data_IF_802381798406
#
_entry.id   IF_802381798406
#
_cell.length_a   1.000
_cell.length_b   1.000
_cell.length_c   1.000
_cell.angle_alpha   90.00
_cell.angle_beta   90.00
_cell.angle_gamma   90.00
#
_symmetry.space_group_name_H-M   'P 1'
#
loop_
_entity.id
_entity.type
_entity.pdbx_description
1 polymer ?
#
# COMPACT_ATOMS: atom_id res chain seq x y z
N UNK A 1 -4.30 -17.09 9.17
CA UNK A 1 -5.29 -15.83 9.35
C UNK A 1 -6.07 -15.79 8.17
N UNK A 2 -7.33 -15.11 8.10
CA UNK A 2 -8.08 -14.86 7.04
C UNK A 2 -7.32 -14.29 6.00
N UNK A 3 -6.78 -13.90 5.76
CA UNK A 3 -6.25 -12.92 4.40
C UNK A 3 -5.45 -14.23 3.51
N UNK A 4 -5.39 -15.51 4.55
CA UNK A 4 -4.22 -16.48 3.35
C UNK A 4 -5.47 -17.34 3.40
N UNK A 5 -5.66 -17.67 1.97
CA UNK A 5 -6.53 -18.77 1.27
C UNK A 5 -6.19 -19.48 0.53
N UNK A 6 -5.38 -20.96 0.98
CA UNK A 6 -4.38 -21.96 0.23
C UNK A 6 -5.51 -22.48 -0.63
N UNK A 7 -7.03 -22.67 -1.06
CA UNK A 7 -7.73 -23.17 -1.84
C UNK A 7 -7.51 -22.24 -3.19
N UNK A 8 -7.22 -20.85 -2.77
CA UNK A 8 -6.91 -19.88 -4.25
C UNK A 8 -5.37 -19.61 -4.67
N UNK A 9 -4.83 -20.85 -4.43
CA UNK A 9 -3.50 -20.54 -5.13
C UNK A 9 -2.50 -20.06 -4.64
N UNK A 10 -2.76 -19.53 -3.34
CA UNK A 10 -1.29 -18.49 -2.36
C UNK A 10 -0.52 -19.43 -2.50
N UNK A 11 0.67 -18.41 -2.24
CA UNK A 11 1.91 -19.10 -1.60
C UNK A 11 2.07 -19.96 -0.11
N UNK A 12 2.42 -20.69 0.02
CA UNK A 12 2.53 -21.34 1.44
C UNK A 12 3.32 -20.76 2.48
N UNK A 13 2.60 -20.62 3.38
CA UNK A 13 2.93 -19.70 4.70
C UNK A 13 4.47 -19.59 4.74
N UNK A 14 5.43 -20.69 4.87
CA UNK A 14 6.71 -20.56 4.59
C UNK A 14 6.99 -19.45 3.85
N UNK A 15 6.87 -19.33 2.46
CA UNK A 15 7.45 -18.18 1.83
C UNK A 15 7.12 -16.61 2.47
N UNK A 16 6.21 -16.59 3.18
CA UNK A 16 5.09 -15.82 3.71
C UNK A 16 6.59 -14.87 5.23
N UNK A 17 6.82 -13.91 5.67
CA UNK A 17 7.35 -13.60 7.00
C UNK A 17 6.32 -12.22 7.19
N UNK A 18 6.10 -12.24 8.97
CA UNK A 18 6.01 -10.99 9.53
C UNK A 18 7.11 -9.97 9.10
N UNK A 19 6.21 -8.52 9.08
CA UNK A 19 7.45 -7.55 9.21
C UNK A 19 7.29 -6.72 10.06
N UNK A 20 7.90 -5.69 11.01
CA UNK A 20 7.69 -4.99 11.51
C UNK A 20 8.32 -4.01 11.53
N UNK A 21 7.92 -2.59 11.14
CA UNK A 21 8.55 -1.76 10.73
C UNK A 21 8.00 -0.03 11.12
N UNK A 22 9.18 1.13 10.84
CA UNK A 22 8.86 2.31 11.85
C UNK A 22 8.07 2.98 10.90
N UNK A 23 7.35 3.87 11.61
CA UNK A 23 6.52 4.88 10.76
C UNK A 23 6.18 6.39 11.45
N UNK A 24 5.95 7.41 11.01
CA UNK A 24 5.35 8.01 11.87
C UNK A 24 4.01 8.56 11.19
N UNK A 25 3.06 8.92 12.52
CA UNK A 25 1.12 8.82 12.14
C UNK A 25 1.24 9.61 11.82
N UNK A 26 -0.17 10.08 11.33
CA UNK A 26 -0.54 11.58 10.39
C UNK A 26 -0.46 12.65 11.90
N UNK A 27 -0.24 12.52 13.28
CA UNK A 27 0.03 13.32 13.66
C UNK A 27 1.70 13.46 14.51
N UNK A 28 2.37 12.87 13.75
CA UNK A 28 3.91 13.00 13.48
C UNK A 28 4.60 12.29 14.23
N UNK A 29 3.53 11.38 15.63
CA UNK A 29 4.12 10.59 16.34
C UNK A 29 4.64 9.45 15.84
N UNK A 30 5.91 8.70 16.37
CA UNK A 30 6.82 7.61 16.05
C UNK A 30 6.41 6.22 16.47
N UNK A 31 6.00 5.44 15.16
CA UNK A 31 5.23 3.66 16.46
C UNK A 31 5.77 3.03 14.79
N UNK A 32 5.09 1.64 15.04
CA UNK A 32 5.54 0.66 14.37
C UNK A 32 4.37 0.12 13.95
N UNK A 33 4.25 -0.61 12.51
CA UNK A 33 2.90 -1.46 12.17
C UNK A 33 3.57 -3.17 11.81
N UNK A 34 2.85 -3.51 11.21
CA UNK A 34 2.98 -5.10 10.53
C UNK A 34 2.78 -5.24 9.40
N UNK A 35 3.42 -5.74 8.63
CA UNK A 35 2.92 -6.31 7.01
C UNK A 35 3.34 -8.16 7.10
N UNK A 36 2.50 -8.26 6.45
CA UNK A 36 2.85 -9.82 6.26
C UNK A 36 3.56 -9.91 4.97
N UNK A 37 4.63 -10.23 4.38
CA UNK A 37 5.07 -9.86 3.16
C UNK A 37 5.63 -11.69 3.01
N UNK A 38 6.37 -11.55 1.58
CA UNK A 38 7.22 -12.66 0.89
C UNK A 38 8.84 -12.33 1.26
N UNK A 39 8.82 -13.73 2.15
CA UNK A 39 10.50 -13.43 2.97
C UNK A 39 11.43 -13.09 1.40
N UNK A 40 11.52 -13.34 0.55
CA UNK A 40 12.82 -12.40 -0.69
C UNK A 40 12.42 -10.78 -0.70
N UNK A 41 11.21 -10.49 -0.38
CA UNK A 41 10.96 -8.41 -0.49
C UNK A 41 11.16 -8.23 1.10
N UNK A 42 11.23 -8.90 2.62
CA UNK A 42 11.26 -8.40 3.66
C UNK A 42 12.80 -7.54 3.97
N UNK A 43 13.51 -7.82 3.55
CA UNK A 43 14.73 -7.05 3.90
C UNK A 43 15.19 -5.37 2.94
N UNK A 44 14.28 -5.49 1.50
CA UNK A 44 14.02 -4.48 0.90
C UNK A 44 12.74 -3.67 1.24
N UNK A 45 11.96 -4.25 1.77
CA UNK A 45 10.66 -3.59 2.59
C UNK A 45 11.13 -2.86 3.74
N UNK A 46 11.65 -3.62 4.82
CA UNK A 46 12.38 -2.98 6.14
C UNK A 46 13.66 -1.81 5.62
N UNK A 47 13.86 -1.75 4.34
CA UNK A 47 15.27 -0.87 4.32
C UNK A 47 14.51 0.36 3.90
N UNK A 48 13.36 0.27 2.86
CA UNK A 48 12.41 1.33 2.28
C UNK A 48 11.50 1.79 3.52
N UNK A 49 11.19 1.37 4.45
CA UNK A 49 10.12 2.00 5.36
C UNK A 49 11.38 2.66 6.57
N UNK A 50 12.46 2.32 6.49
CA UNK A 50 13.29 3.13 7.26
C UNK A 50 13.43 4.56 7.32
N UNK A 51 14.01 4.05 5.77
CA UNK A 51 14.05 5.47 4.68
C UNK A 51 13.02 6.12 4.84
N UNK A 52 12.28 5.91 4.81
CA UNK A 52 11.01 7.19 4.61
C UNK A 52 10.73 7.63 5.88
N UNK A 53 11.19 6.69 7.09
CA UNK A 53 10.78 7.06 8.61
C UNK A 53 11.85 8.34 9.08
N UNK A 54 13.19 7.91 8.73
CA UNK A 54 14.12 8.49 8.66
C UNK A 54 14.20 9.96 8.50
N UNK A 55 13.53 10.12 7.25
CA UNK A 55 13.28 11.07 6.28
C UNK A 55 12.24 12.24 6.88
N UNK A 56 11.40 11.54 7.78
CA UNK A 56 10.32 11.70 8.67
C UNK A 56 9.59 13.14 7.54
N UNK A 57 9.95 13.08 6.57
CA UNK A 57 8.80 13.43 5.19
C UNK A 57 7.39 12.92 4.57
N UNK A 58 7.08 11.64 5.28
CA UNK A 58 6.26 10.92 5.28
C UNK A 58 5.49 10.57 5.81
N UNK A 59 4.17 10.51 5.98
CA UNK A 59 3.00 9.98 6.89
C UNK A 59 2.07 8.87 6.89
N UNK A 60 1.94 7.73 7.63
CA UNK A 60 1.01 6.67 7.51
C UNK A 60 0.10 6.61 8.52
N UNK A 61 -1.49 6.83 8.24
CA UNK A 61 -2.13 6.86 9.53
C UNK A 61 -2.38 5.82 10.30
N UNK A 62 -2.29 4.45 9.82
CA UNK A 62 -2.11 2.98 10.24
C UNK A 62 -1.22 1.70 9.43
N UNK A 63 -0.59 1.07 10.17
CA UNK A 63 -0.33 -0.29 9.26
C UNK A 63 -0.61 -1.32 10.18
N UNK A 64 -1.63 -2.30 9.62
CA UNK A 64 -1.77 -3.51 10.16
C UNK A 64 -2.40 -4.94 9.35
N UNK A 65 -2.09 -5.74 9.98
CA UNK A 65 -2.57 -6.85 9.01
C UNK A 65 -3.89 -6.88 8.40
N UNK A 66 -4.25 -7.06 7.15
CA UNK A 66 -5.68 -7.68 6.88
C UNK A 66 -6.23 -8.21 7.62
N UNK A 67 -5.98 -9.36 8.09
CA UNK A 67 -6.46 -10.29 8.79
C UNK A 67 -7.51 -9.76 10.37
N UNK A 68 -7.55 -8.33 10.79
CA UNK A 68 -7.79 -7.63 12.08
C UNK A 68 -9.18 -7.24 11.07
N UNK A 69 -8.95 -7.01 9.89
CA UNK A 69 -9.89 -6.45 8.95
C UNK A 69 -11.03 -7.61 8.38
N UNK A 70 -10.86 -9.00 9.23
CA UNK A 70 -11.65 -10.06 8.74
C UNK A 70 -11.12 -10.88 7.47
N UNK A 71 -9.85 -10.00 6.89
CA UNK A 71 -8.96 -10.40 5.06
C UNK A 71 -10.15 -9.65 4.32
N UNK A 72 -11.00 -8.42 4.83
CA UNK A 72 -11.49 -7.90 3.48
C UNK A 72 -10.50 -7.30 3.47
N UNK A 73 -10.23 -7.06 2.06
CA UNK A 73 -9.48 -5.39 1.24
C UNK A 73 -10.34 -4.21 1.74
N UNK A 74 -11.80 -4.15 1.17
CA UNK A 74 -12.77 -2.92 1.56
C UNK A 74 -12.57 -2.67 2.56
N UNK A 75 -12.49 -3.78 3.19
CA UNK A 75 -12.87 -2.76 5.28
C UNK A 75 -11.51 -2.40 5.29
N UNK A 76 -10.46 -2.89 4.83
CA UNK A 76 -8.69 -2.77 5.21
C UNK A 76 -8.99 -1.01 4.54
N UNK A 77 -8.95 -1.17 3.26
CA UNK A 77 -9.18 -0.20 2.51
C UNK A 77 -10.14 1.06 2.99
N UNK A 78 -11.18 1.09 3.56
CA UNK A 78 -12.41 2.05 4.17
C UNK A 78 -11.42 2.52 5.61
N UNK A 79 -10.68 1.78 6.52
CA UNK A 79 -9.98 2.12 7.80
C UNK A 79 -8.69 2.66 7.07
N UNK A 80 -8.31 3.10 6.23
CA UNK A 80 -6.97 3.97 5.76
C UNK A 80 -5.69 2.94 5.95
N UNK A 81 -6.10 1.77 5.57
CA UNK A 81 -5.08 0.77 6.58
C UNK A 81 -3.81 0.68 5.43
N UNK A 82 -2.54 1.07 5.72
CA UNK A 82 -1.40 0.55 4.77
C UNK A 82 -1.24 -1.20 5.37
N UNK A 83 -1.48 -2.11 4.09
CA UNK A 83 -1.44 -3.20 4.10
C UNK A 83 -0.85 -3.95 2.80
N UNK A 84 -0.02 -5.22 3.32
CA UNK A 84 0.65 -6.04 2.10
C UNK A 84 -0.13 -7.31 1.52
N UNK A 85 0.36 -8.31 2.21
CA UNK A 85 -0.26 -9.84 1.68
C UNK A 85 -2.06 -9.75 1.94
N UNK A 86 -2.62 -9.88 0.94
CA UNK A 86 -3.95 -10.34 0.99
C UNK A 86 -4.03 -11.60 -0.03
N UNK A 87 -4.73 -12.41 0.09
CA UNK A 87 -4.63 -13.35 -1.18
C UNK A 87 -6.21 -13.48 -1.86
N UNK A 88 -5.79 -12.71 -2.89
CA UNK A 88 -7.37 -12.67 -3.73
C UNK A 88 -6.68 -12.55 -5.32
N UNK A 89 -7.72 -12.26 -6.15
CA UNK A 89 -7.71 -12.15 -7.08
C UNK A 89 -7.45 -11.00 -7.48
N UNK A 90 -6.89 -10.11 -8.50
CA UNK A 90 -7.30 -9.04 -9.23
C UNK A 90 -8.70 -8.81 -9.19
N UNK A 91 -9.39 -7.89 -9.36
CA UNK A 91 -11.16 -7.03 -9.25
C UNK A 91 -11.46 -7.97 -10.65
N UNK A 92 -12.25 -8.38 -10.71
CA UNK A 92 -13.08 -8.89 -12.19
C UNK A 92 -11.62 -9.89 -12.97
N UNK A 93 -11.02 -10.25 -12.15
CA UNK A 93 -10.02 -11.33 -12.98
C UNK A 93 -10.19 -12.29 -12.09
N UNK A 94 -9.19 -14.05 -12.75
CA UNK A 94 -9.17 -14.69 -12.17
C UNK A 94 -7.17 -14.67 -12.00
N UNK A 95 -6.90 -13.98 -12.19
CA UNK A 95 -5.44 -13.49 -12.24
C UNK A 95 -4.91 -13.07 -10.53
N UNK A 96 -4.23 -13.80 -9.82
CA UNK A 96 -3.90 -13.66 -8.82
C UNK A 96 -2.96 -12.22 -8.89
N UNK A 97 -3.54 -11.50 -7.63
CA UNK A 97 -2.96 -9.95 -7.66
C UNK A 97 -1.48 -10.15 -6.87
N UNK A 98 -0.40 -8.85 -7.21
CA UNK A 98 0.68 -9.19 -5.99
C UNK A 98 1.00 -9.34 -4.61
N UNK A 99 -0.72 -8.73 -3.97
CA UNK A 99 -0.97 -9.36 -2.73
C UNK A 99 -0.99 -10.45 -2.55
N UNK A 100 -1.14 -11.05 -3.60
CA UNK A 100 -1.30 -13.13 -2.92
C UNK A 100 -0.09 -13.28 -3.21
N UNK A 101 0.71 -12.70 -3.00
CA UNK A 101 2.40 -13.15 -3.14
C UNK A 101 3.15 -12.60 -2.31
N UNK A 102 2.92 -10.96 -1.39
CA UNK A 102 3.41 -10.47 -0.45
C UNK A 102 4.37 -9.34 -0.87
N UNK A 103 3.91 -9.21 -2.23
CA UNK A 103 4.94 -8.62 -3.09
C UNK A 103 4.01 -7.00 -3.90
N UNK A 104 3.25 -6.94 -3.21
CA UNK A 104 2.59 -5.34 -3.10
C UNK A 104 2.13 -4.84 -1.93
N UNK A 105 2.36 -3.31 -1.61
CA UNK A 105 2.10 -2.57 -0.52
C UNK A 105 1.37 -1.69 -0.83
N UNK A 106 0.33 -1.38 -0.68
CA UNK A 106 -1.04 -0.57 -0.30
C UNK A 106 -0.96 0.94 0.78
N UNK A 107 -0.75 2.30 0.78
CA UNK A 107 -0.27 2.88 1.21
C UNK A 107 -1.02 4.19 1.69
N UNK A 108 -1.72 4.31 2.86
CA UNK A 108 -2.98 5.21 2.45
C UNK A 108 -4.05 5.04 1.71
N UNK A 109 -4.81 4.14 1.56
CA UNK A 109 -5.84 4.24 0.63
C UNK A 109 -6.56 5.45 0.67
N UNK A 110 -7.24 5.81 1.76
CA UNK A 110 -8.00 6.85 1.29
C UNK A 110 -7.70 8.52 0.52
N UNK A 111 -6.19 9.04 0.98
CA UNK A 111 -5.31 9.99 0.58
C UNK A 111 -4.45 9.64 -0.87
N UNK A 112 -5.07 7.70 -1.38
CA UNK A 112 -4.22 7.69 -2.34
C UNK A 112 -4.92 6.66 -2.76
N UNK A 113 -5.89 6.85 -3.33
CA UNK A 113 -7.13 5.70 -3.98
C UNK A 113 -6.65 5.04 -5.53
N UNK A 114 -7.05 3.98 -5.59
CA UNK A 114 -7.87 3.77 -7.06
C UNK A 114 -8.62 4.54 -7.37
N UNK A 115 -8.40 4.46 -8.63
CA UNK A 115 -9.07 5.84 -9.84
C UNK A 115 -9.03 5.24 -11.43
N UNK A 116 -10.85 5.19 -11.65
CA UNK A 116 -10.84 4.68 -13.16
C UNK A 116 -11.52 5.97 -13.54
N UNK A 117 -11.67 6.33 -14.78
CA UNK A 117 -12.45 7.49 -15.09
C UNK A 117 -13.80 8.35 -13.58
N UNK A 118 -14.69 7.73 -13.43
CA UNK A 118 -15.28 8.64 -12.23
C UNK A 118 -15.59 7.25 -11.21
N UNK A 119 -14.90 6.02 -11.40
CA UNK A 119 -14.83 5.44 -10.43
C UNK A 119 -13.62 6.09 -9.07
N UNK A 120 -14.42 5.40 -8.08
CA UNK A 120 -12.56 5.61 -6.74
C UNK A 120 -12.87 4.61 -5.51
N UNK A 121 -12.11 4.20 -5.55
CA UNK A 121 -11.76 3.24 -4.36
C UNK A 121 -10.41 3.02 -3.36
N UNK A 122 -11.00 3.52 -1.54
CA UNK A 122 -12.64 3.56 -1.41
C UNK A 122 -12.92 5.16 -1.44
N UNK A 123 -14.16 5.00 -1.01
CA UNK A 123 -14.79 6.07 -1.98
C UNK A 123 -14.77 7.69 -1.22
N UNK A 124 -14.13 7.24 -0.04
CA UNK A 124 -13.70 8.10 1.17
C UNK A 124 -12.14 9.28 0.36
N UNK A 125 -11.75 8.67 -0.77
CA UNK A 125 -10.91 8.88 -1.56
C UNK A 125 -11.15 9.92 -2.70
N UNK A 126 -12.52 10.36 -2.85
CA UNK A 126 -13.08 11.35 -3.76
C UNK A 126 -12.09 12.38 -3.59
N UNK A 127 -11.74 12.99 -2.44
CA UNK A 127 -11.46 14.43 -2.62
C UNK A 127 -9.88 14.32 -3.34
N UNK A 128 -9.07 13.76 -3.57
CA UNK A 128 -7.94 12.97 -3.95
C UNK A 128 -7.77 12.08 -4.86
N UNK A 129 -8.88 12.31 -5.72
CA UNK A 129 -8.77 11.27 -7.41
C UNK A 129 -7.96 11.94 -8.56
N UNK A 130 -7.74 12.94 -8.51
CA UNK A 130 -7.25 13.31 -9.86
C UNK A 130 -6.06 14.25 -8.96
N UNK A 131 -4.65 14.52 -9.59
CA UNK A 131 -3.26 15.09 -9.54
C UNK A 131 -3.74 16.22 -9.25
N UNK A 132 -4.60 17.52 -9.29
CA UNK A 132 -4.57 18.73 -9.25
C UNK A 132 -5.21 19.15 -7.53
N UNK A 133 -6.15 18.40 -7.23
CA UNK A 133 -6.72 17.73 -5.98
C UNK A 133 -5.86 17.56 -4.62
N UNK A 134 -5.05 16.32 -5.43
CA UNK A 134 -3.78 15.80 -4.52
C UNK A 134 -3.00 17.15 -4.15
N UNK A 135 -2.25 17.78 -5.08
CA UNK A 135 -1.27 18.74 -4.97
C UNK A 135 -1.99 19.81 -4.30
N UNK A 136 -3.43 19.79 -4.72
CA UNK A 136 -3.87 21.33 -3.43
C UNK A 136 -4.16 21.07 -2.35
N UNK A 137 -4.36 19.59 -1.93
CA UNK A 137 -4.63 18.99 -0.45
C UNK A 137 -3.15 18.59 0.41
N UNK A 138 -2.03 18.34 -0.69
CA UNK A 138 -0.57 18.10 0.12
C UNK A 138 -0.09 19.68 0.42
N UNK A 139 -0.54 20.94 -0.56
CA UNK A 139 0.36 22.19 -0.33
C UNK A 139 -0.96 22.53 1.01
N UNK A 140 -1.77 22.46 1.58
CA UNK A 140 -2.59 22.55 2.43
C UNK A 140 -2.11 21.54 3.68
N UNK A 141 -1.04 21.08 3.73
CA UNK A 141 -0.80 20.10 4.80
C UNK A 141 -1.29 18.96 5.28
N UNK A 142 -2.01 18.30 4.18
CA UNK A 142 -2.52 17.16 4.13
C UNK A 142 -1.66 15.99 4.07
N UNK A 143 -1.42 15.32 5.83
CA UNK A 143 -0.54 14.22 5.64
C UNK A 143 -0.77 12.97 4.68
N UNK A 144 0.16 11.86 4.29
CA UNK A 144 0.00 11.34 3.97
C UNK A 144 -0.30 10.86 2.12
N UNK A 145 -0.48 11.78 1.27
CA UNK A 145 -0.58 11.97 -0.40
C UNK A 145 0.73 11.54 -0.80
N UNK A 146 0.81 10.21 -1.33
CA UNK A 146 1.74 9.70 -2.76
C UNK A 146 1.68 10.67 -3.54
N UNK A 147 2.93 11.28 -4.38
CA UNK A 147 2.84 12.21 -5.14
C UNK A 147 4.06 11.87 -6.07
N UNK A 148 4.13 11.63 -7.31
CA UNK A 148 5.73 11.73 -8.33
C UNK A 148 6.44 12.19 -7.98
N UNK A 149 7.40 11.53 -7.57
CA UNK A 149 8.67 12.63 -7.13
C UNK A 149 9.02 12.56 -5.66
N UNK A 150 7.71 12.46 -5.14
CA UNK A 150 7.33 12.30 -3.81
C UNK A 150 8.42 11.68 -2.74
N UNK A 151 8.81 11.25 -1.19
CA UNK A 151 9.69 10.93 -0.55
C UNK A 151 9.22 9.32 -0.74
N UNK A 152 8.22 8.74 -0.69
CA UNK A 152 7.57 7.21 -1.05
C UNK A 152 7.97 7.05 -2.14
N UNK A 153 7.21 7.36 -3.16
CA UNK A 153 7.61 7.07 -4.95
C UNK A 153 9.41 6.91 -4.74
N UNK A 154 10.03 7.75 -4.35
CA UNK A 154 11.47 7.88 -4.74
C UNK A 154 12.03 6.49 -3.85
N UNK A 155 11.58 6.97 -2.43
CA UNK A 155 12.32 5.42 -1.60
C UNK A 155 11.54 4.05 -2.73
N UNK A 156 10.26 3.58 -2.93
CA UNK A 156 10.33 2.44 -3.65
C UNK A 156 11.13 2.22 -4.91
N UNK A 157 10.70 3.35 -5.83
CA UNK A 157 11.57 3.44 -6.84
C UNK A 157 13.28 3.07 -6.89
N UNK A 158 13.84 3.77 -5.93
CA UNK A 158 15.71 3.05 -5.64
C UNK A 158 15.52 1.64 -5.60
N UNK A 159 14.51 1.50 -4.75
CA UNK A 159 14.69 -0.11 -4.24
C UNK A 159 14.21 -1.06 -5.60
N UNK A 160 13.98 -0.89 -6.55
CA UNK A 160 13.33 -1.45 -7.94
C UNK A 160 11.73 -1.67 -7.68
N UNK A 161 11.30 -0.79 -6.88
CA UNK A 161 9.78 -1.05 -6.73
C UNK A 161 8.92 -0.02 -7.60
N UNK A 162 7.67 -1.06 -8.28
CA UNK A 162 6.66 0.23 -9.16
C UNK A 162 5.95 1.08 -8.54
N UNK A 163 5.32 2.01 -9.26
CA UNK A 163 4.37 2.41 -8.55
C UNK A 163 3.16 2.45 -9.66
N UNK A 164 1.63 2.48 -8.84
CA UNK A 164 0.31 2.23 -9.64
C UNK A 164 0.27 3.63 -9.99
N UNK A 165 0.51 4.88 -9.59
CA UNK A 165 0.29 6.06 -9.94
C UNK A 165 0.48 6.51 -11.19
N UNK A 166 1.67 5.86 -11.84
CA UNK A 166 2.59 5.75 -13.04
C UNK A 166 1.61 5.40 -14.41
N UNK A 167 0.67 4.54 -14.28
CA UNK A 167 -0.26 3.44 -15.00
C UNK A 167 -1.00 4.67 -15.78
N UNK A 168 -1.11 4.09 -16.84
CA UNK A 168 -2.24 5.02 -18.14
C UNK A 168 -3.28 4.99 -18.17
N UNK A 169 -3.66 4.45 -18.15
CA UNK A 169 -5.21 3.57 -18.28
C UNK A 169 -6.05 3.90 -17.23
N UNK A 170 -5.49 3.75 -16.10
CA UNK A 170 -6.41 3.99 -14.73
C UNK A 170 -4.88 4.10 -13.62
N UNK A 171 -5.62 4.80 -12.16
CA UNK A 171 -4.69 5.27 -11.36
C UNK A 171 -4.49 4.49 -9.81
N UNK A 172 -3.92 3.45 -9.77
CA UNK A 172 -4.11 3.01 -8.20
C UNK A 172 -2.51 3.78 -7.45
N UNK A 173 -3.33 4.84 -6.84
CA UNK A 173 -2.30 5.61 -6.28
C UNK A 173 -1.39 4.77 -4.44
N UNK A 174 -1.91 4.31 -4.15
CA UNK A 174 -1.71 3.15 -2.81
C UNK A 174 -0.54 2.69 -3.12
N UNK A 175 -0.49 2.11 -4.42
CA UNK A 175 -0.27 0.75 -4.74
C UNK A 175 1.24 0.59 -5.37
N UNK A 176 2.28 0.04 -4.51
CA UNK A 176 3.45 0.07 -4.99
C UNK A 176 3.84 -1.66 -4.90
N UNK A 177 4.37 -2.56 -6.28
CA UNK A 177 4.80 -3.69 -6.08
C UNK A 177 5.43 -4.00 -6.97
N UNK A 178 6.21 -5.51 -6.67
CA UNK A 178 7.54 -6.01 -7.51
C UNK A 178 6.77 -6.57 -8.55
N UNK A 179 6.85 -6.85 -9.94
CA UNK A 179 6.35 -8.22 -10.63
C UNK A 179 6.78 -9.56 -10.51
N UNK A 180 6.17 -10.66 -10.25
CA UNK A 180 6.44 -11.48 -10.16
C UNK A 180 7.24 -12.41 -11.66
N UNK A 181 8.23 -12.51 -11.20
CA UNK A 181 9.15 -13.67 -12.38
C UNK A 181 8.66 -14.94 -12.08
#
# INVERSE_FOLDING_TARGET
>A
GKSWKPSQGCPSRDRLVLLTVPFHDFAGRPTTGELVVAKSAAAVLARIFTEIYDSAAFRIERMERVDKYGGSDSASMAANNTSAFNCRPVEGTTTLSAHAFGLAVDINPVQNPWVKGDEVDPEAGRPFDRVPKRQAAENRGQPGIILGGGAAVAAFKRNGWKWGGDWSSYKDYQHFFQTCH
#
